data_IF_561334711162
#
_entry.id   IF_561334711162
#
_cell.length_a   1.000
_cell.length_b   1.000
_cell.length_c   1.000
_cell.angle_alpha   90.00
_cell.angle_beta   90.00
_cell.angle_gamma   90.00
#
_symmetry.space_group_name_H-M   'P 1'
#
loop_
_entity.id
_entity.type
_entity.pdbx_description
1 polymer ?
#
# COMPACT_ATOMS: atom_id res chain seq x y z
N UNK A 1 -11.81 -3.39 21.52
CA UNK A 1 -13.39 -3.45 20.62
C UNK A 1 -12.76 -4.39 19.84
N UNK A 2 -11.58 -5.39 19.62
CA UNK A 2 -11.46 -6.18 18.54
C UNK A 2 -11.69 -7.34 18.58
N UNK A 3 -11.79 -7.82 20.35
CA UNK A 3 -12.08 -9.29 20.70
C UNK A 3 -13.99 -9.83 20.71
N UNK A 4 -14.67 -8.73 20.50
CA UNK A 4 -16.23 -9.10 20.71
C UNK A 4 -16.22 -9.25 18.93
N UNK A 5 -15.63 -9.28 18.20
CA UNK A 5 -16.31 -9.27 16.67
C UNK A 5 -16.57 -10.83 16.95
N UNK A 6 -15.87 -11.94 16.86
CA UNK A 6 -15.60 -13.53 16.75
C UNK A 6 -17.04 -13.97 17.76
N UNK A 7 -17.33 -13.30 19.26
CA UNK A 7 -18.47 -13.49 20.02
C UNK A 7 -19.55 -13.30 19.47
N UNK A 8 -19.56 -12.15 18.74
CA UNK A 8 -21.07 -11.61 17.92
C UNK A 8 -21.20 -12.36 16.34
N UNK A 9 -20.17 -12.79 15.55
CA UNK A 9 -20.63 -13.96 15.10
C UNK A 9 -20.82 -15.37 15.07
N UNK A 10 -20.76 -15.87 16.04
CA UNK A 10 -21.11 -16.92 17.09
C UNK A 10 -22.41 -16.75 17.22
N UNK A 11 -22.81 -15.63 17.95
CA UNK A 11 -24.11 -15.19 18.32
C UNK A 11 -25.40 -15.56 17.13
N UNK A 12 -24.82 -14.62 15.83
CA UNK A 12 -25.27 -14.67 14.97
C UNK A 12 -25.74 -15.99 14.26
N UNK A 13 -24.25 -17.00 14.57
CA UNK A 13 -24.76 -18.04 13.82
C UNK A 13 -25.59 -18.64 14.61
N UNK A 14 -25.89 -18.78 15.69
CA UNK A 14 -26.40 -19.62 16.80
C UNK A 14 -27.91 -19.12 16.74
N UNK A 15 -28.54 -17.79 16.32
CA UNK A 15 -29.51 -17.23 16.16
C UNK A 15 -29.99 -17.75 14.57
N UNK A 16 -29.37 -18.17 13.41
CA UNK A 16 -29.57 -18.02 12.69
C UNK A 16 -30.18 -19.45 12.63
N UNK A 17 -29.49 -20.46 13.49
CA UNK A 17 -29.74 -21.84 13.32
C UNK A 17 -31.06 -21.98 14.03
N UNK A 18 -31.41 -21.36 15.14
CA UNK A 18 -32.57 -21.33 16.26
C UNK A 18 -33.63 -21.08 15.57
N UNK A 19 -33.73 -19.72 14.10
CA UNK A 19 -34.49 -19.71 13.42
C UNK A 19 -34.93 -20.55 12.49
N UNK A 20 -34.07 -21.54 11.69
CA UNK A 20 -33.54 -22.47 10.48
C UNK A 20 -33.40 -21.53 9.32
N UNK A 21 -32.98 -21.00 9.49
CA UNK A 21 -32.28 -19.86 7.90
C UNK A 21 -31.06 -20.33 7.88
N UNK A 22 -31.13 -21.97 7.11
CA UNK A 22 -29.93 -22.55 6.56
C UNK A 22 -29.31 -21.81 5.40
N UNK A 23 -30.56 -21.53 4.68
CA UNK A 23 -29.58 -20.93 3.51
C UNK A 23 -28.81 -19.31 3.21
N UNK A 24 -29.71 -18.82 4.69
CA UNK A 24 -28.78 -17.47 5.02
C UNK A 24 -27.95 -17.77 5.80
N UNK A 25 -27.44 -18.64 6.95
CA UNK A 25 -26.54 -19.17 7.48
C UNK A 25 -25.13 -19.86 6.83
N UNK A 26 -25.44 -20.73 5.65
CA UNK A 26 -24.68 -20.59 4.53
C UNK A 26 -24.04 -19.33 3.78
N UNK A 27 -25.30 -18.18 3.40
CA UNK A 27 -24.83 -17.11 2.33
C UNK A 27 -23.49 -16.41 3.51
N UNK A 28 -23.78 -16.51 4.82
CA UNK A 28 -22.91 -15.67 6.05
C UNK A 28 -22.02 -16.07 6.81
N UNK A 29 -21.82 -17.65 6.47
CA UNK A 29 -20.58 -18.28 6.58
C UNK A 29 -19.70 -18.19 5.48
N UNK A 30 -20.06 -18.32 4.08
CA UNK A 30 -18.99 -17.86 2.77
C UNK A 30 -18.69 -16.36 2.47
N UNK A 31 -19.76 -15.23 3.46
CA UNK A 31 -19.04 -14.31 3.30
C UNK A 31 -18.39 -13.94 4.52
N UNK A 32 -18.63 -14.66 5.71
CA UNK A 32 -17.27 -14.51 6.80
C UNK A 32 -16.06 -15.35 6.36
N UNK A 33 -16.05 -16.46 5.27
CA UNK A 33 -15.04 -16.77 4.64
C UNK A 33 -14.23 -15.98 3.90
N UNK A 34 -15.28 -15.42 2.81
CA UNK A 34 -14.92 -14.37 2.16
C UNK A 34 -14.47 -12.93 2.73
N UNK A 35 -14.43 -12.66 3.67
CA UNK A 35 -14.37 -11.30 4.73
C UNK A 35 -12.97 -11.15 4.95
N UNK A 36 -11.94 -11.17 4.04
CA UNK A 36 -10.48 -10.53 3.55
C UNK A 36 -10.32 -9.65 5.40
N UNK A 37 -11.44 -9.04 5.25
CA UNK A 37 -11.01 -7.89 6.58
C UNK A 37 -11.12 -8.45 7.79
N UNK A 38 -11.15 -9.85 7.84
CA UNK A 38 -10.59 -10.38 9.25
C UNK A 38 -9.17 -10.85 9.24
N UNK A 39 -8.68 -10.62 8.35
CA UNK A 39 -7.10 -11.13 7.98
C UNK A 39 -6.40 -9.81 7.76
N UNK A 40 -6.99 -8.35 8.24
CA UNK A 40 -6.18 -7.16 7.96
C UNK A 40 -4.79 -7.51 8.93
N UNK A 41 -3.75 -8.34 8.91
CA UNK A 41 -2.71 -8.91 9.61
C UNK A 41 -1.70 -8.06 8.61
N UNK A 42 -1.24 -6.99 9.45
CA UNK A 42 0.04 -5.89 8.41
C UNK A 42 0.89 -6.79 8.15
N UNK A 43 1.27 -7.95 8.15
CA UNK A 43 1.75 -8.68 7.40
C UNK A 43 1.34 -8.72 6.09
N UNK A 44 0.25 -9.13 5.59
CA UNK A 44 -0.42 -9.37 4.44
C UNK A 44 -0.49 -8.10 3.68
N UNK A 45 -0.97 -7.07 4.36
CA UNK A 45 -0.97 -5.62 3.71
C UNK A 45 0.50 -5.61 3.34
N UNK A 46 1.15 -5.03 3.94
CA UNK A 46 3.19 -5.21 3.58
C UNK A 46 3.60 -6.43 2.44
N UNK A 47 3.04 -7.24 2.57
CA UNK A 47 3.21 -8.16 1.43
C UNK A 47 2.78 -7.86 0.10
N UNK A 48 1.31 -7.50 0.41
CA UNK A 48 0.81 -7.15 -0.65
C UNK A 48 1.56 -6.07 -1.33
N UNK A 49 1.60 -5.01 -0.64
CA UNK A 49 2.63 -3.29 -1.33
C UNK A 49 3.49 -3.90 -1.73
N UNK A 50 4.50 -4.26 -1.52
CA UNK A 50 5.84 -5.40 -1.74
C UNK A 50 5.43 -5.83 -3.35
N UNK A 51 4.66 -6.42 -3.35
CA UNK A 51 4.06 -7.76 -4.34
C UNK A 51 3.78 -6.08 -5.87
N UNK A 52 3.57 -5.43 -5.05
CA UNK A 52 2.94 -4.54 -6.46
C UNK A 52 4.63 -3.75 -7.09
N UNK A 53 5.08 -3.79 -5.70
CA UNK A 53 6.51 -3.25 -5.86
C UNK A 53 7.51 -4.04 -7.01
N UNK A 54 7.24 -5.64 -6.39
CA UNK A 54 7.92 -6.43 -7.14
C UNK A 54 7.83 -6.29 -8.65
N UNK A 55 6.49 -6.38 -9.10
CA UNK A 55 5.70 -6.38 -10.38
C UNK A 55 5.76 -5.75 -11.00
N UNK A 56 5.84 -4.41 -10.24
CA UNK A 56 5.93 -2.56 -10.73
C UNK A 56 4.50 -2.30 -11.58
N UNK A 57 3.94 -2.82 -10.49
CA UNK A 57 2.45 -2.59 -10.55
C UNK A 57 2.15 -1.34 -9.69
N UNK A 58 2.52 0.37 -11.06
CA UNK A 58 1.88 1.34 -10.24
C UNK A 58 0.72 1.20 -9.48
N UNK A 59 -0.59 0.88 -10.46
CA UNK A 59 -1.67 1.70 -10.49
C UNK A 59 -2.20 0.73 -9.26
N UNK A 60 -2.29 -0.83 -9.48
CA UNK A 60 -2.71 -1.27 -8.27
C UNK A 60 -1.93 -1.16 -6.90
N UNK A 61 -0.87 -0.37 -6.81
CA UNK A 61 -0.48 0.16 -5.71
C UNK A 61 -0.97 1.15 -5.20
N UNK A 62 -1.09 2.03 -5.70
CA UNK A 62 -1.96 3.21 -5.36
C UNK A 62 -3.43 3.26 -5.60
N UNK A 63 -4.41 2.00 -6.01
CA UNK A 63 -5.47 1.85 -5.79
C UNK A 63 -5.92 1.21 -4.36
N UNK A 64 -4.67 -0.25 -4.23
CA UNK A 64 -5.04 -0.90 -2.73
C UNK A 64 -4.18 0.55 -1.66
N UNK A 65 -3.51 1.26 -1.74
CA UNK A 65 -3.33 2.83 -0.81
C UNK A 65 -4.43 3.57 -0.43
N UNK A 66 -5.11 3.71 -1.64
CA UNK A 66 -6.54 4.52 -1.47
C UNK A 66 -7.42 4.05 -0.50
N UNK A 67 -7.70 2.67 -1.17
CA UNK A 67 -8.50 1.34 -0.17
C UNK A 67 -8.06 1.74 1.31
N UNK A 68 -6.61 1.38 1.66
CA UNK A 68 -6.29 1.19 3.15
C UNK A 68 -6.58 2.66 3.59
N UNK A 69 -6.61 3.74 3.16
CA UNK A 69 -6.92 5.34 3.69
C UNK A 69 -8.13 5.60 3.88
N UNK A 70 -8.88 4.83 2.67
CA UNK A 70 -10.40 5.07 3.19
C UNK A 70 -11.09 4.43 4.14
N UNK A 71 -10.68 2.77 4.56
CA UNK A 71 -11.01 1.90 5.10
C UNK A 71 -9.85 2.32 6.82
N UNK A 72 -8.91 2.63 6.77
CA UNK A 72 -8.54 3.18 8.28
C UNK A 72 -7.82 4.72 7.99
N UNK A 73 -7.03 4.69 7.50
CA UNK A 73 -6.83 6.54 8.00
C UNK A 73 -7.67 7.31 7.53
N UNK A 74 -8.90 7.31 7.00
CA UNK A 74 -9.87 8.39 7.17
C UNK A 74 -10.69 8.23 8.81
N UNK A 75 -10.29 7.33 9.24
CA UNK A 75 -10.79 7.17 10.99
C UNK A 75 -9.30 7.71 11.67
N UNK A 76 -8.90 7.94 11.71
CA UNK A 76 -7.23 8.43 12.13
C UNK A 76 -7.62 9.33 13.08
N UNK A 77 -7.07 9.59 14.03
CA UNK A 77 -7.00 10.98 14.72
C UNK A 77 -6.05 12.21 13.59
N UNK A 78 -6.27 13.31 13.25
CA UNK A 78 -4.92 14.28 12.71
C UNK A 78 -4.01 14.23 13.16
N UNK A 79 -3.35 13.69 14.18
CA UNK A 79 -2.34 13.66 14.84
C UNK A 79 -1.48 12.50 14.19
N UNK A 80 -1.99 11.41 13.61
CA UNK A 80 -1.63 9.94 12.85
C UNK A 80 -1.55 10.63 11.19
N UNK A 81 -2.43 11.50 10.63
CA UNK A 81 -2.57 11.86 9.03
C UNK A 81 -1.05 12.30 8.53
N UNK A 82 -0.01 12.86 9.31
CA UNK A 82 1.08 12.62 8.86
C UNK A 82 2.30 11.82 8.76
N UNK A 83 1.78 11.08 9.55
CA UNK A 83 2.48 9.50 9.37
C UNK A 83 2.20 9.01 8.15
N UNK A 84 0.75 8.55 7.68
CA UNK A 84 0.24 7.92 6.82
C UNK A 84 0.66 8.83 5.42
N UNK A 85 0.82 10.15 5.56
CA UNK A 85 1.60 10.90 4.88
C UNK A 85 2.43 10.32 4.00
N UNK A 86 3.60 10.15 5.30
CA UNK A 86 5.06 10.28 4.90
C UNK A 86 5.01 8.37 4.66
N UNK A 87 4.45 7.83 5.38
CA UNK A 87 4.75 6.08 4.84
C UNK A 87 3.81 5.75 3.06
N UNK A 88 3.02 6.63 2.59
CA UNK A 88 2.33 6.89 0.87
C UNK A 88 3.71 7.37 0.60
N UNK A 89 4.43 8.22 0.75
CA UNK A 89 5.71 8.95 0.27
C UNK A 89 6.68 7.83 -0.19
N UNK A 90 7.04 7.00 1.38
CA UNK A 90 8.11 6.54 1.28
C UNK A 90 7.77 4.98 0.81
N UNK A 91 6.61 4.53 0.08
CA UNK A 91 5.87 3.83 -0.63
C UNK A 91 6.28 3.92 -1.77
N UNK A 92 6.10 4.92 -2.09
CA UNK A 92 6.14 5.80 -3.93
C UNK A 92 7.74 5.71 -4.36
N UNK A 93 8.66 6.71 -3.25
CA UNK A 93 10.19 6.17 -3.46
C UNK A 93 10.54 5.00 -3.54
N UNK A 94 10.14 4.14 -2.72
CA UNK A 94 10.69 2.60 -2.71
C UNK A 94 10.41 1.83 -3.86
N UNK A 95 9.57 2.33 -5.13
CA UNK A 95 8.95 1.80 -6.48
C UNK A 95 9.99 2.39 -7.22
N UNK A 96 10.11 3.48 -7.13
CA UNK A 96 10.58 4.23 -8.33
C UNK A 96 12.42 3.72 -7.99
N UNK A 97 12.87 3.62 -6.94
CA UNK A 97 14.42 3.25 -6.80
C UNK A 97 14.48 1.69 -6.94
N UNK A 98 13.34 0.92 -6.48
CA UNK A 98 13.24 -0.35 -7.33
C UNK A 98 13.29 -0.61 -8.51
N UNK A 99 12.19 0.52 -8.90
CA UNK A 99 12.30 0.18 -10.87
C UNK A 99 14.09 0.31 -11.59
N UNK A 100 14.70 1.63 -10.88
CA UNK A 100 15.68 2.16 -11.21
C UNK A 100 16.60 1.13 -11.17
N UNK A 101 17.03 0.61 -9.97
CA UNK A 101 17.87 -0.91 -9.66
C UNK A 101 18.08 -1.76 -10.65
N UNK A 102 16.66 -1.98 -11.37
CA UNK A 102 16.34 -3.12 -11.99
C UNK A 102 16.38 -2.74 -13.60
N UNK A 103 16.59 -1.23 -13.89
CA UNK A 103 16.91 -1.28 -15.03
C UNK A 103 15.84 -0.84 -15.68
N UNK A 104 14.69 -0.75 -14.68
CA UNK A 104 12.93 -0.41 -15.35
C UNK A 104 12.79 1.07 -15.51
N UNK A 105 13.67 1.30 -16.64
CA UNK A 105 13.51 3.23 -16.68
C UNK A 105 12.24 3.63 -17.51
N UNK A 106 11.73 2.40 -18.32
CA UNK A 106 10.22 2.62 -18.79
C UNK A 106 9.07 2.58 -17.38
N UNK A 107 9.19 2.03 -16.43
CA UNK A 107 7.98 1.96 -15.22
C UNK A 107 8.33 3.43 -14.35
N UNK A 108 9.38 3.62 -14.62
CA UNK A 108 10.05 5.18 -13.56
C UNK A 108 9.43 6.58 -14.15
N UNK A 109 9.65 6.05 -15.71
CA UNK A 109 8.84 7.54 -16.84
C UNK A 109 7.24 7.67 -16.71
N UNK A 110 6.80 6.09 -16.76
CA UNK A 110 5.12 5.66 -17.18
C UNK A 110 4.94 6.73 -15.42
N UNK A 111 5.24 6.52 -14.18
CA UNK A 111 5.26 6.59 -12.95
C UNK A 111 4.77 8.25 -12.89
N UNK A 112 6.55 8.56 -13.27
CA UNK A 112 6.40 10.07 -13.36
C UNK A 112 5.27 11.24 -14.58
N UNK A 113 4.98 10.16 -15.81
CA UNK A 113 3.95 10.89 -16.91
C UNK A 113 2.34 11.00 -16.38
N UNK A 114 2.42 9.92 -15.33
CA UNK A 114 1.14 9.83 -14.80
C UNK A 114 0.49 10.77 -13.54
N UNK A 115 1.94 10.79 -12.84
CA UNK A 115 1.64 11.46 -11.37
C UNK A 115 2.22 12.74 -11.19
N UNK A 116 3.43 13.26 -11.91
CA UNK A 116 4.07 14.11 -12.24
C UNK A 116 2.94 15.59 -11.53
N UNK A 117 1.81 15.76 -12.16
CA UNK A 117 1.26 16.77 -11.98
C UNK A 117 0.52 16.96 -10.10
N UNK A 118 -0.18 15.84 -9.98
CA UNK A 118 -0.39 15.68 -8.78
C UNK A 118 1.05 16.11 -7.35
N UNK A 119 2.31 15.38 -7.75
CA UNK A 119 3.15 15.16 -7.05
C UNK A 119 4.26 16.42 -7.01
N UNK A 120 3.93 17.54 -8.16
CA UNK A 120 4.72 18.53 -8.02
C UNK A 120 3.59 20.02 -7.13
N UNK A 121 2.77 19.52 -6.61
CA UNK A 121 2.37 20.78 -5.79
C UNK A 121 2.74 20.20 -4.05
N UNK A 122 3.40 19.13 -4.06
CA UNK A 122 4.10 18.57 -2.63
C UNK A 122 4.74 19.15 -2.63
N UNK A 123 5.74 19.71 -1.45
CA UNK A 123 6.81 20.03 -1.23
C UNK A 123 8.04 19.06 -0.85
N UNK A 124 7.80 18.06 -0.54
CA UNK A 124 8.33 16.99 -0.26
C UNK A 124 9.19 16.08 -1.58
N UNK A 125 8.57 16.41 -2.76
CA UNK A 125 8.62 16.13 -4.37
C UNK A 125 8.92 17.03 -4.85
N UNK A 126 9.57 18.44 -4.25
CA UNK A 126 10.05 19.57 -5.16
C UNK A 126 11.66 19.43 -5.36
N UNK A 127 12.28 18.66 -4.52
CA UNK A 127 13.70 18.19 -4.42
C UNK A 127 14.06 17.23 -5.50
N UNK A 128 13.53 16.04 -5.56
CA UNK A 128 13.24 15.13 -6.61
C UNK A 128 12.84 15.59 -8.06
N UNK A 129 12.32 16.78 -8.29
CA UNK A 129 11.70 17.33 -9.45
C UNK A 129 12.85 18.69 -9.84
N UNK A 130 13.37 19.21 -8.43
CA UNK A 130 13.92 20.76 -8.51
C UNK A 130 15.67 20.08 -8.70
N UNK A 131 16.68 19.17 -7.94
CA UNK A 131 17.41 18.56 -8.31
C UNK A 131 18.02 17.93 -10.24
N UNK A 132 17.36 18.43 -11.07
CA UNK A 132 17.86 18.28 -12.37
C UNK A 132 17.58 17.18 -12.85
N UNK A 133 16.99 16.69 -12.50
CA UNK A 133 16.88 14.68 -12.36
C UNK A 133 15.30 14.34 -13.06
N UNK A 134 15.50 15.41 -14.57
CA UNK A 134 14.46 14.68 -15.54
C UNK A 134 14.51 13.14 -15.31
N UNK A 135 12.92 12.46 -16.02
CA UNK A 135 13.15 11.09 -16.16
C UNK A 135 14.38 9.77 -17.06
N UNK A 136 15.09 11.13 -17.64
CA UNK A 136 16.09 10.66 -18.19
C UNK A 136 17.85 10.81 -17.14
N UNK A 137 17.76 11.36 -16.63
CA UNK A 137 19.16 12.04 -15.96
C UNK A 137 19.06 11.35 -14.40
N UNK A 138 17.76 10.78 -14.23
CA UNK A 138 17.63 9.71 -12.44
C UNK A 138 18.30 8.37 -12.98
N UNK A 139 18.06 7.90 -14.59
CA UNK A 139 19.07 6.66 -14.23
C UNK A 139 20.64 6.49 -14.94
N UNK A 140 21.19 7.86 -15.30
CA UNK A 140 22.46 7.68 -15.20
C UNK A 140 23.23 8.32 -14.16
N UNK A 141 22.54 9.14 -13.15
CA UNK A 141 23.57 9.21 -11.98
C UNK A 141 22.62 8.16 -10.52
N UNK A 142 22.08 7.13 -11.22
CA UNK A 142 21.92 6.05 -10.09
C UNK A 142 22.86 4.71 -10.58
N UNK A 143 23.61 5.09 -11.79
CA UNK A 143 25.01 3.85 -11.96
C UNK A 143 25.90 5.21 -11.63
N UNK A 144 25.94 5.73 -11.44
CA UNK A 144 27.65 6.97 -10.77
C UNK A 144 27.66 7.34 -9.35
N UNK A 145 26.28 6.99 -9.00
CA UNK A 145 26.10 7.16 -7.52
C UNK A 145 26.43 6.09 -6.40
N UNK A 146 26.51 5.15 -6.98
CA UNK A 146 26.88 3.50 -6.06
C UNK A 146 26.11 3.18 -5.27
N UNK A 147 24.54 3.23 -5.28
CA UNK A 147 23.51 2.85 -4.58
C UNK A 147 23.61 1.61 -4.70
N UNK A 148 24.95 0.59 -5.14
CA UNK A 148 25.33 -0.55 -4.03
C UNK A 148 25.19 -0.60 -2.61
N UNK A 149 24.60 -1.23 -1.88
CA UNK A 149 24.54 -1.67 -0.43
C UNK A 149 25.40 -0.52 0.91
N UNK A 150 24.44 0.08 1.33
CA UNK A 150 24.46 -0.09 2.77
C UNK A 150 23.60 -0.64 3.43
N UNK A 151 22.67 -1.44 3.43
CA UNK A 151 21.88 -2.47 4.22
C UNK A 151 23.13 -3.24 4.89
N UNK A 152 24.05 -2.30 5.78
CA UNK A 152 24.62 -2.92 6.79
C UNK A 152 23.71 -3.45 8.10
N UNK A 153 23.24 -4.38 8.24
CA UNK A 153 23.08 -5.37 9.43
C UNK A 153 23.27 -4.59 10.42
N UNK A 154 23.07 -4.31 11.51
CA UNK A 154 22.87 -3.66 13.02
C UNK A 154 22.62 -5.02 13.39
N UNK A 155 23.36 -5.48 14.02
CA UNK A 155 23.25 -6.91 15.15
C UNK A 155 22.52 -6.34 16.55
#
# INVERSE_FOLDING_TARGET
MAADVPMLDDVIKEYLIFRGFSGTLKSFESDLKADKDKSFRVDKIVDQLHQYILSYDIVGLRDFWDYLNDRFFKRLDYQHYTNVKKLEMCLLRLYIIHALQNSKNDKVVEFFEKYTAELQTQTEWREWFGEGLGPHTFGLQAEERGLSYSFHQES
#
